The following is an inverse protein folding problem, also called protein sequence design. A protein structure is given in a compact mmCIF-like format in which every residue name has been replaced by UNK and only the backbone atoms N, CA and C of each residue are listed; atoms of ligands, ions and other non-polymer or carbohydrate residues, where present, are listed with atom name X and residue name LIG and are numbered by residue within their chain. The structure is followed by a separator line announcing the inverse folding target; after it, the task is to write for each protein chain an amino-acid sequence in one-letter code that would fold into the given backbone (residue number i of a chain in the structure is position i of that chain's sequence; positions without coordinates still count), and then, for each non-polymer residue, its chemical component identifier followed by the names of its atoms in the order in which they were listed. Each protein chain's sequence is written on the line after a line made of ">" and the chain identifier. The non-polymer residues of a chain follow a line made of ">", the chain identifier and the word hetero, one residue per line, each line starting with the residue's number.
data_IF_451066918683
#
_entry.id   IF_451066918683
#
_cell.length_a   1.000
_cell.length_b   1.000
_cell.length_c   1.000
_cell.angle_alpha   90.00
_cell.angle_beta   90.00
_cell.angle_gamma   90.00
#
_symmetry.space_group_name_H-M   'P 1'
#
loop_
_entity.id
_entity.type
_entity.pdbx_description
1 polymer ?
#
# COMPACT_ATOMS: atom_id res chain seq x y z
N UNK A 1 -22.61 -20.02 -6.80
CA UNK A 1 -21.45 -19.88 -7.88
C UNK A 1 -21.72 -18.13 -8.23
N UNK A 2 -21.45 -17.67 -7.45
CA UNK A 2 -21.51 -16.17 -7.66
C UNK A 2 -20.07 -15.15 -7.73
N UNK A 3 -20.33 -14.64 -9.74
CA UNK A 3 -19.44 -14.28 -10.19
C UNK A 3 -18.75 -13.20 -8.77
N UNK A 4 -17.58 -13.29 -8.85
CA UNK A 4 -16.28 -12.04 -8.39
C UNK A 4 -16.26 -11.15 -9.56
N UNK A 5 -17.29 -10.37 -9.49
CA UNK A 5 -16.64 -9.11 -10.51
C UNK A 5 -15.65 -8.22 -9.41
N UNK A 6 -14.39 -8.59 -9.98
CA UNK A 6 -13.33 -7.82 -9.09
C UNK A 6 -13.39 -6.30 -9.41
N UNK A 7 -13.34 -5.78 -8.23
CA UNK A 7 -13.41 -4.67 -7.79
C UNK A 7 -12.81 -3.56 -9.12
N UNK A 8 -13.97 -2.62 -9.49
CA UNK A 8 -13.20 -1.35 -10.84
C UNK A 8 -11.81 -0.66 -10.49
N UNK A 9 -11.42 0.00 -11.46
CA UNK A 9 -10.15 0.34 -11.21
C UNK A 9 -10.07 1.25 -10.15
N UNK A 10 -11.18 2.08 -10.15
CA UNK A 10 -10.87 3.41 -8.89
C UNK A 10 -11.25 2.89 -7.29
N UNK A 11 -11.83 1.53 -6.73
CA UNK A 11 -11.20 0.91 -5.69
C UNK A 11 -9.95 0.56 -5.53
N UNK A 12 -9.01 0.50 -6.14
CA UNK A 12 -7.96 0.22 -5.66
C UNK A 12 -7.38 1.69 -5.69
N UNK A 13 -7.34 2.25 -6.56
CA UNK A 13 -6.62 4.00 -6.04
C UNK A 13 -7.04 4.18 -5.15
N UNK A 14 -8.11 3.95 -4.81
CA UNK A 14 -9.23 4.39 -3.39
C UNK A 14 -7.83 3.74 -2.32
N UNK A 15 -7.79 2.41 -1.64
CA UNK A 15 -7.34 1.63 -1.01
C UNK A 15 -5.75 2.15 -1.26
N UNK A 16 -5.24 2.39 -1.94
CA UNK A 16 -3.65 2.49 -1.99
C UNK A 16 -3.57 4.30 -1.33
N UNK A 17 -4.22 5.11 -1.70
CA UNK A 17 -4.78 6.42 -0.85
C UNK A 17 -4.93 6.06 0.33
N UNK A 18 -5.80 5.32 0.52
CA UNK A 18 -5.87 5.30 2.36
C UNK A 18 -4.98 4.45 3.00
N UNK A 19 -4.23 3.62 2.31
CA UNK A 19 -3.42 2.74 2.81
C UNK A 19 -2.06 3.79 3.23
N UNK A 20 -1.80 4.31 1.83
CA UNK A 20 -0.75 5.73 2.13
C UNK A 20 -0.85 7.00 3.64
N UNK A 21 -2.16 7.07 3.38
CA UNK A 21 -2.53 8.14 4.41
C UNK A 21 -2.44 7.44 5.76
N UNK A 22 -2.69 5.93 5.71
CA UNK A 22 -2.43 5.39 7.39
C UNK A 22 -0.99 4.88 7.49
N UNK A 23 -0.45 4.99 6.30
CA UNK A 23 0.82 4.77 6.72
C UNK A 23 2.02 6.05 7.45
N UNK A 24 1.70 7.08 6.80
CA UNK A 24 1.84 8.31 6.90
C UNK A 24 1.24 8.89 8.09
N UNK A 25 0.44 8.53 9.13
CA UNK A 25 -0.35 9.10 10.15
C UNK A 25 -0.48 7.79 10.91
N UNK A 26 1.01 6.72 11.05
CA UNK A 26 1.42 5.89 11.60
C UNK A 26 0.45 4.77 12.20
N UNK A 27 -1.20 4.86 11.58
CA UNK A 27 -2.00 3.91 12.07
C UNK A 27 -2.07 2.68 11.40
N UNK A 28 -1.42 1.83 12.36
CA UNK A 28 -0.94 0.45 12.21
C UNK A 28 -2.01 -0.01 11.54
N UNK A 29 -3.34 -0.40 12.58
CA UNK A 29 -4.20 -0.93 12.32
C UNK A 29 -5.16 -1.04 10.88
N UNK A 30 -5.53 0.41 11.26
CA UNK A 30 -6.10 0.83 9.60
C UNK A 30 -5.19 0.25 8.50
N UNK A 31 -4.05 0.33 8.45
CA UNK A 31 -3.09 -0.19 7.55
C UNK A 31 -2.87 -1.59 6.98
N UNK A 32 -3.27 -2.20 8.56
CA UNK A 32 -3.37 -3.80 7.98
C UNK A 32 -4.34 -4.08 7.87
N UNK A 33 -5.58 -3.71 8.14
CA UNK A 33 -7.10 -4.18 7.12
C UNK A 33 -6.99 -3.83 6.30
N UNK A 34 -7.04 -2.29 5.84
CA UNK A 34 -6.10 -2.14 3.91
C UNK A 34 -5.79 -2.91 2.98
N UNK A 35 -4.56 -3.60 3.90
CA UNK A 35 -3.47 -4.85 3.33
C UNK A 35 -4.74 -5.98 3.07
N UNK A 36 -5.04 -6.28 4.21
CA UNK A 36 -6.11 -7.64 4.07
C UNK A 36 -7.15 -7.15 2.91
N UNK A 37 -7.31 -6.49 3.29
CA UNK A 37 -8.80 -6.09 2.04
C UNK A 37 -8.04 -6.31 0.58
N UNK A 38 -7.18 -5.63 0.17
CA UNK A 38 -6.32 -5.68 -0.89
C UNK A 38 -5.85 -7.03 -1.43
N UNK A 39 -5.27 -7.98 -0.50
CA UNK A 39 -5.25 -8.93 -0.66
C UNK A 39 -5.83 -9.95 -1.22
N UNK A 40 -7.67 -10.06 -0.49
CA UNK A 40 -8.64 -10.40 -0.52
C UNK A 40 -8.90 -10.40 -2.28
N UNK A 41 -9.06 -8.58 -2.33
CA UNK A 41 -9.31 -8.26 -3.65
C UNK A 41 -8.64 -8.84 -4.60
N UNK A 42 -7.33 -8.86 -4.55
CA UNK A 42 -6.42 -9.06 -5.49
C UNK A 42 -6.04 -10.44 -5.93
N UNK A 43 -6.76 -11.65 -5.34
CA UNK A 43 -6.60 -12.83 -4.95
C UNK A 43 -6.64 -13.30 -6.35
N UNK A 44 -7.37 -13.02 -7.29
CA UNK A 44 -7.45 -13.46 -8.65
C UNK A 44 -7.03 -13.00 -10.23
N UNK A 45 -5.94 -12.18 -9.20
CA UNK A 45 -4.77 -11.84 -9.71
C UNK A 45 -4.95 -10.63 -10.92
N UNK A 46 -6.03 -9.85 -10.17
CA UNK A 46 -5.98 -8.31 -10.63
C UNK A 46 -4.88 -7.37 -10.12
N UNK A 47 -4.47 -7.00 -10.92
CA UNK A 47 -3.46 -5.35 -10.17
C UNK A 47 -2.45 -6.03 -8.95
N UNK A 48 -0.99 -7.35 -9.45
CA UNK A 48 -0.51 -7.70 -8.51
C UNK A 48 0.39 -7.27 -7.84
N UNK A 49 1.06 -5.79 -8.41
CA UNK A 49 1.47 -4.72 -8.18
C UNK A 49 1.03 -4.23 -6.45
N UNK A 50 -0.25 -4.24 -6.17
CA UNK A 50 -0.47 -3.26 -5.41
C UNK A 50 -0.48 -3.62 -3.70
N UNK A 51 -0.82 -4.59 -3.46
CA UNK A 51 -0.13 -5.39 -2.36
C UNK A 51 1.67 -5.33 -2.03
N UNK A 52 2.34 -5.50 -2.73
CA UNK A 52 3.16 -5.68 -2.15
C UNK A 52 3.69 -3.86 -2.48
N UNK A 53 3.29 -2.90 -2.94
CA UNK A 53 3.54 -1.78 -2.58
C UNK A 53 3.30 -1.05 -1.28
N UNK A 54 2.18 -1.52 -0.82
CA UNK A 54 1.34 -1.01 0.14
C UNK A 54 1.78 -1.60 1.55
N UNK A 55 2.28 -2.89 1.45
CA UNK A 55 2.99 -3.86 2.39
C UNK A 55 4.51 -2.59 2.48
N UNK A 56 5.24 -2.09 1.30
CA UNK A 56 6.61 -1.68 1.98
C UNK A 56 6.09 -0.46 2.62
N UNK A 57 5.26 0.79 2.24
CA UNK A 57 4.49 1.89 3.05
C UNK A 57 4.62 1.45 4.43
N UNK A 58 4.52 0.67 5.10
CA UNK A 58 4.14 0.38 6.03
C UNK A 58 5.24 -0.64 7.23
N UNK A 59 6.09 -0.97 6.34
CA UNK A 59 7.63 -1.90 6.49
C UNK A 59 7.45 -2.96 6.78
N UNK A 60 5.93 -3.46 6.42
CA UNK A 60 5.69 -5.51 6.49
C UNK A 60 6.29 -5.80 5.42
N UNK A 61 6.47 -7.05 6.07
CA UNK A 61 7.15 -8.50 5.39
C UNK A 61 6.56 -8.70 4.37
N UNK A 62 7.10 -8.87 3.04
CA UNK A 62 6.59 -9.04 1.92
C UNK A 62 5.98 -10.71 1.89
N UNK A 63 4.67 -10.51 1.29
CA UNK A 63 4.03 -11.83 1.18
C UNK A 63 4.75 -12.53 -0.48
N UNK A 64 4.93 -13.70 -0.81
CA UNK A 64 5.19 -14.40 -1.95
C UNK A 64 3.71 -14.22 -2.66
N UNK A 65 3.89 -13.33 -3.50
CA UNK A 65 2.67 -12.72 -4.41
C UNK A 65 3.51 -13.78 -5.62
N UNK A 66 2.19 -13.57 -6.81
CA UNK A 66 2.51 -13.81 -8.19
C UNK A 66 3.83 -12.93 -8.89
N UNK A 67 4.45 -13.62 -9.46
CA UNK A 67 5.33 -13.07 -10.30
C UNK A 67 4.75 -11.60 -11.00
N UNK A 68 5.52 -10.45 -10.27
CA UNK A 68 5.25 -9.03 -10.91
C UNK A 68 6.41 -8.83 -12.06
N UNK A 69 5.82 -8.73 -13.21
CA UNK A 69 7.14 -7.89 -13.82
C UNK A 69 7.48 -5.78 -13.29
N UNK A 70 8.00 -6.24 -13.15
CA UNK A 70 8.22 -4.30 -12.58
C UNK A 70 8.84 -3.85 -13.74
N UNK A 71 8.41 -2.52 -13.82
CA UNK A 71 9.28 -1.49 -15.01
C UNK A 71 10.36 -0.91 -14.49
N UNK A 72 11.10 -1.22 -13.08
CA UNK A 72 12.49 -1.00 -12.40
C UNK A 72 12.47 -1.96 -11.65
N UNK A 73 13.76 -2.15 -11.00
CA UNK A 73 14.12 -3.17 -10.05
C UNK A 73 13.29 -2.89 -8.93
N UNK A 74 12.45 -3.74 -8.41
CA UNK A 74 11.38 -3.85 -7.39
C UNK A 74 11.97 -3.46 -6.28
N UNK A 75 13.29 -3.90 -5.58
CA UNK A 75 13.68 -3.51 -4.62
C UNK A 75 14.16 -1.95 -4.47
N UNK A 76 14.47 -0.96 -5.63
CA UNK A 76 14.24 0.12 -5.93
C UNK A 76 13.05 1.05 -5.91
N UNK A 77 11.83 0.03 -6.18
CA UNK A 77 10.84 0.66 -5.89
C UNK A 77 9.90 0.45 -4.80
N UNK A 78 10.07 -0.56 -4.27
CA UNK A 78 9.64 -0.49 -3.00
C UNK A 78 10.51 0.36 -1.99
N UNK A 79 11.63 0.60 -1.67
CA UNK A 79 12.15 1.49 -1.59
C UNK A 79 11.95 2.84 -1.08
N UNK A 80 11.56 3.09 -2.89
CA UNK A 80 11.16 4.40 -3.17
C UNK A 80 9.70 4.91 -2.14
N UNK A 81 9.02 3.84 -2.27
CA UNK A 81 7.46 3.97 -2.06
C UNK A 81 8.07 4.21 0.06
N UNK A 82 8.42 3.02 0.57
CA UNK A 82 9.21 3.52 1.99
C UNK A 82 9.53 4.76 2.39
N UNK A 83 10.49 5.70 1.55
CA UNK A 83 11.17 6.68 1.80
C UNK A 83 9.78 7.70 1.51
N UNK A 84 8.92 8.01 0.71
CA UNK A 84 8.24 8.78 0.36
C UNK A 84 7.23 8.64 2.02
N UNK A 85 6.88 7.93 2.50
CA UNK A 85 5.87 7.44 3.66
C UNK A 85 6.85 8.29 4.80
N UNK A 86 8.20 7.65 5.06
CA UNK A 86 9.08 8.18 6.25
C UNK A 86 9.14 9.77 5.76
N UNK A 87 9.18 10.59 4.53
CA UNK A 87 9.64 11.99 4.68
C UNK A 87 8.04 12.81 5.12
N UNK A 88 7.32 12.10 4.73
CA UNK A 88 5.93 12.46 4.69
C UNK A 88 5.53 12.61 6.32
N UNK A 89 5.91 11.28 7.48
CA UNK A 89 6.28 11.68 8.08
C UNK A 89 6.82 12.59 9.12
N UNK A 90 8.41 12.54 8.90
CA UNK A 90 9.05 13.88 9.74
C UNK A 90 8.40 15.33 8.95
N UNK A 91 7.68 15.34 8.01
CA UNK A 91 7.29 16.61 7.76
C UNK A 91 6.05 17.06 8.91
N UNK A 92 5.49 16.08 9.38
CA UNK A 92 4.42 16.11 10.15
C UNK A 92 4.70 16.29 11.75
N UNK A 93 5.49 15.07 11.91
CA UNK A 93 6.43 15.50 13.00
C UNK A 93 7.31 17.07 13.49
N UNK A 94 7.78 17.66 12.13
CA UNK A 94 8.57 18.40 12.56
C UNK A 94 7.62 19.79 12.02
N UNK A 95 6.39 19.40 11.54
CA UNK A 95 5.22 20.46 11.57
C UNK A 95 5.21 21.60 13.06
N UNK A 96 5.68 22.73 13.38
CA UNK A 96 6.05 23.69 14.50
C UNK A 96 4.02 23.49 14.94
N UNK A 97 3.81 23.23 15.95
CA UNK A 97 2.98 22.89 17.02
C UNK A 97 2.22 24.39 17.14
N UNK A 98 1.47 25.11 15.89
CA UNK A 98 0.82 26.21 16.17
C UNK A 98 -0.33 25.50 17.61
N UNK A 99 -0.28 26.31 18.50
CA UNK A 99 -0.64 26.29 19.59
C UNK A 99 -0.81 25.55 20.86
#
# INVERSE_FOLDING_TARGET
>A
MTGGAGAGPDRWSHAYARAFHHAVRGAAGDLTDTIGWLREATVNGDYPSYAPIVAAMGDWPRSDGPAIHWLDDEQIVLARRRALVTGHRELLGNSPSLT
#
